data_IF_940467328560
#
_entry.id   IF_940467328560
#
_cell.length_a   1.000
_cell.length_b   1.000
_cell.length_c   1.000
_cell.angle_alpha   90.00
_cell.angle_beta   90.00
_cell.angle_gamma   90.00
#
_symmetry.space_group_name_H-M   'P 1'
#
loop_
_entity.id
_entity.type
_entity.pdbx_description
1 polymer ?
#
# COMPACT_ATOMS: atom_id res chain seq x y z
N UNK A 1 -49.00 -2.66 73.36
CA UNK A 1 -49.19 -1.63 72.09
C UNK A 1 -48.08 -1.27 71.77
N UNK A 2 -47.14 -2.34 70.64
CA UNK A 2 -45.86 -1.98 70.33
C UNK A 2 -46.67 -1.99 68.45
N UNK A 3 -45.98 -1.04 67.78
CA UNK A 3 -46.54 -1.34 66.31
C UNK A 3 -44.88 -1.57 65.72
N UNK A 4 -44.80 -2.64 64.87
CA UNK A 4 -43.58 -3.16 64.54
C UNK A 4 -43.71 -2.26 62.87
N UNK A 5 -42.76 -2.11 62.84
CA UNK A 5 -42.19 -1.09 60.95
C UNK A 5 -41.17 -1.71 60.46
N UNK A 6 -42.15 -2.68 59.70
CA UNK A 6 -41.64 -3.43 58.52
C UNK A 6 -40.88 -2.40 57.46
N UNK A 7 -39.58 -2.45 57.69
CA UNK A 7 -38.54 -1.86 56.53
C UNK A 7 -38.31 -2.75 55.07
N UNK A 8 -38.93 -2.53 54.23
CA UNK A 8 -38.68 -2.65 52.81
C UNK A 8 -37.77 -2.22 52.13
N UNK A 9 -36.44 -3.19 52.03
CA UNK A 9 -34.79 -3.07 51.64
C UNK A 9 -35.61 -3.29 50.14
N UNK A 10 -35.74 -2.09 49.06
CA UNK A 10 -35.47 -2.21 47.89
C UNK A 10 -34.05 -2.38 47.71
N UNK A 11 -33.80 -3.77 46.78
CA UNK A 11 -32.28 -4.34 46.19
C UNK A 11 -32.39 -3.50 44.74
N UNK A 12 -32.09 -2.64 44.70
CA UNK A 12 -31.66 -1.97 43.86
C UNK A 12 -30.86 -2.60 42.91
N UNK A 13 -30.97 -3.35 41.32
CA UNK A 13 -30.05 -4.04 41.05
C UNK A 13 -29.35 -3.02 39.92
N UNK A 14 -28.16 -2.86 40.41
CA UNK A 14 -27.63 -1.87 39.58
C UNK A 14 -27.30 -2.87 38.19
N UNK A 15 -27.41 -3.21 37.07
CA UNK A 15 -27.51 -3.36 36.23
C UNK A 15 -26.05 -3.05 35.59
N UNK A 16 -24.54 -2.87 36.28
CA UNK A 16 -23.42 -2.38 35.17
C UNK A 16 -23.79 -3.04 33.92
N UNK A 17 -24.20 -2.11 32.26
CA UNK A 17 -23.90 -2.23 31.55
C UNK A 17 -22.33 -2.35 31.50
N UNK A 18 -22.01 -3.35 31.33
CA UNK A 18 -20.36 -2.89 30.45
C UNK A 18 -20.71 -2.69 29.51
N UNK A 19 -20.38 -1.78 29.19
CA UNK A 19 -20.01 -0.74 28.18
C UNK A 19 -18.79 -1.18 27.31
N UNK A 20 -18.76 -2.16 26.22
CA UNK A 20 -17.37 -2.26 25.76
C UNK A 20 -17.24 -1.54 24.87
N UNK A 21 -16.09 -1.16 25.90
CA UNK A 21 -14.94 0.31 25.17
C UNK A 21 -14.53 0.25 24.19
N UNK A 22 -15.48 1.10 23.29
CA UNK A 22 -15.35 0.68 22.03
C UNK A 22 -13.99 1.79 21.52
N UNK A 23 -12.85 1.45 21.19
CA UNK A 23 -11.49 2.04 20.68
C UNK A 23 -11.72 2.08 18.81
N UNK A 24 -11.50 3.29 18.68
CA UNK A 24 -11.41 3.95 17.41
C UNK A 24 -10.23 3.25 16.51
N UNK A 25 -10.36 3.12 15.25
CA UNK A 25 -9.50 2.83 14.54
C UNK A 25 -9.50 3.58 13.34
N UNK A 26 -8.34 3.63 12.28
CA UNK A 26 -8.20 5.23 11.51
C UNK A 26 -7.78 4.18 10.32
N UNK A 27 -8.47 3.96 9.39
CA UNK A 27 -7.82 3.65 7.47
C UNK A 27 -7.74 4.80 6.98
N UNK A 28 -6.86 3.94 6.08
CA UNK A 28 -6.74 5.41 4.93
C UNK A 28 -7.75 4.89 3.73
N UNK A 29 -8.51 5.11 2.91
CA UNK A 29 -8.98 4.60 1.60
C UNK A 29 -9.18 5.80 0.31
N UNK A 30 -8.70 5.13 -0.47
CA UNK A 30 -8.99 5.30 -1.85
C UNK A 30 -10.04 4.95 -2.40
N UNK A 31 -11.27 5.37 -2.83
CA UNK A 31 -12.22 5.63 -3.72
C UNK A 31 -12.03 5.76 -4.89
N UNK A 32 -12.72 5.57 -6.45
CA UNK A 32 -12.14 5.25 -7.03
C UNK A 32 -13.58 5.42 -8.35
N UNK A 33 -14.37 5.75 -8.89
CA UNK A 33 -15.27 5.25 -10.70
C UNK A 33 -14.24 4.18 -10.93
N UNK A 34 -15.09 3.67 -12.25
CA UNK A 34 -15.12 2.41 -12.95
C UNK A 34 -13.78 2.85 -13.60
N UNK A 35 -13.82 4.43 -14.61
CA UNK A 35 -12.24 4.48 -15.26
C UNK A 35 -11.17 4.93 -14.27
N UNK A 36 -11.44 4.53 -13.14
CA UNK A 36 -10.05 5.13 -12.15
C UNK A 36 -9.98 6.32 -11.54
N UNK A 37 -10.89 7.20 -11.72
CA UNK A 37 -11.08 8.76 -11.43
C UNK A 37 -10.87 8.43 -9.93
N UNK A 38 -10.14 9.40 -8.77
CA UNK A 38 -10.37 9.62 -7.75
C UNK A 38 -11.96 10.36 -7.71
N UNK A 39 -12.64 9.47 -6.38
CA UNK A 39 -14.38 10.34 -5.88
C UNK A 39 -13.72 11.28 -4.87
N UNK A 40 -14.40 12.32 -4.78
CA UNK A 40 -14.52 13.60 -3.42
C UNK A 40 -15.75 13.85 -3.28
N UNK A 41 -16.34 14.15 -1.89
CA UNK A 41 -17.08 14.50 -1.41
C UNK A 41 -17.85 13.30 -0.68
N UNK A 42 -17.75 12.63 -0.29
CA UNK A 42 -17.92 11.32 -0.03
C UNK A 42 -18.33 11.21 1.83
N UNK A 43 -19.26 11.06 2.55
CA UNK A 43 -19.65 11.35 3.87
C UNK A 43 -19.73 9.63 4.50
N UNK A 44 -19.88 9.97 5.81
CA UNK A 44 -19.90 8.35 6.13
C UNK A 44 -20.70 7.58 6.19
N UNK A 45 -21.78 8.00 5.62
CA UNK A 45 -23.11 6.81 4.91
C UNK A 45 -22.92 5.99 3.80
N UNK A 46 -21.78 6.60 3.19
CA UNK A 46 -21.01 6.22 1.93
C UNK A 46 -20.09 5.10 2.40
N UNK A 47 -19.81 4.74 3.28
CA UNK A 47 -18.61 3.65 3.37
C UNK A 47 -19.25 2.46 4.46
N UNK A 48 -18.38 1.62 4.19
CA UNK A 48 -18.83 -0.05 4.76
C UNK A 48 -17.39 -0.72 5.30
N UNK A 49 -17.50 -0.54 6.45
CA UNK A 49 -16.03 -1.70 7.09
C UNK A 49 -16.43 -2.58 7.76
N UNK A 50 -15.64 -3.58 7.46
CA UNK A 50 -16.09 -4.92 8.13
C UNK A 50 -14.74 -5.28 8.57
N UNK A 51 -14.81 -6.35 9.89
CA UNK A 51 -13.78 -7.16 10.28
C UNK A 51 -14.85 -8.44 10.47
N UNK A 52 -13.32 -9.55 10.04
CA UNK A 52 -14.30 -10.84 9.37
C UNK A 52 -15.78 -11.00 9.14
N UNK A 53 -16.03 -10.66 8.68
CA UNK A 53 -17.58 -9.78 7.80
C UNK A 53 -18.50 -9.24 8.79
N UNK A 54 -18.12 -8.68 9.79
CA UNK A 54 -19.20 -8.26 10.47
C UNK A 54 -18.51 -6.73 10.04
N UNK A 55 -19.72 -6.00 10.27
CA UNK A 55 -19.89 -4.36 9.46
C UNK A 55 -19.48 -3.87 11.04
N UNK A 56 -18.81 -2.54 10.73
CA UNK A 56 -18.77 -1.77 12.05
C UNK A 56 -18.75 -0.68 11.91
N UNK A 57 -19.73 0.02 13.16
CA UNK A 57 -19.88 2.04 12.88
C UNK A 57 -19.07 2.48 11.95
N UNK A 58 -18.92 3.50 11.16
CA UNK A 58 -18.29 4.45 10.58
C UNK A 58 -18.49 5.58 11.42
N UNK A 59 -17.47 6.02 12.27
CA UNK A 59 -17.88 7.61 12.87
C UNK A 59 -17.60 8.60 11.97
N UNK A 60 -16.33 8.73 11.68
CA UNK A 60 -15.82 9.63 10.85
C UNK A 60 -15.34 9.57 9.63
N UNK A 61 -15.68 10.32 8.18
CA UNK A 61 -14.64 10.60 6.71
C UNK A 61 -14.19 11.62 6.59
N UNK A 62 -13.44 11.91 6.66
CA UNK A 62 -12.47 13.16 5.88
C UNK A 62 -11.30 12.73 4.97
N UNK A 63 -10.66 14.20 4.50
CA UNK A 63 -9.69 13.59 3.66
C UNK A 63 -8.65 13.55 4.64
N UNK A 64 -8.16 12.45 3.83
CA UNK A 64 -6.36 12.55 4.72
C UNK A 64 -5.25 13.22 4.72
N UNK A 65 -4.93 13.56 5.94
CA UNK A 65 -4.08 14.96 6.19
C UNK A 65 -2.98 14.18 6.49
N UNK A 66 -2.51 13.32 7.04
CA UNK A 66 -1.74 12.38 8.15
C UNK A 66 -0.22 12.19 6.73
N UNK A 67 0.81 12.85 6.64
CA UNK A 67 1.78 12.45 5.86
C UNK A 67 2.11 11.14 5.66
N UNK A 68 2.25 11.05 4.37
CA UNK A 68 2.98 9.49 3.87
C UNK A 68 4.27 9.63 3.70
N UNK A 69 5.17 8.87 4.07
CA UNK A 69 6.27 8.30 4.20
C UNK A 69 6.39 7.13 2.78
N UNK A 70 6.69 7.92 1.93
CA UNK A 70 6.77 7.33 0.45
C UNK A 70 8.42 6.32 -0.27
N UNK A 71 8.04 4.96 -0.50
CA UNK A 71 9.60 4.79 -1.18
C UNK A 71 9.37 4.55 -2.92
N UNK A 72 9.74 4.67 -3.78
CA UNK A 72 9.65 4.97 -5.07
C UNK A 72 10.64 3.36 -5.14
N UNK A 73 10.30 2.28 -5.36
CA UNK A 73 10.85 1.21 -6.27
C UNK A 73 11.17 1.17 -7.60
N UNK A 74 12.03 1.28 -7.88
CA UNK A 74 12.49 1.75 -9.09
C UNK A 74 13.79 0.30 -10.01
N UNK A 75 12.70 -0.13 -10.59
CA UNK A 75 13.64 -1.62 -11.79
C UNK A 75 14.57 -0.85 -12.55
N UNK A 76 15.98 -1.39 -12.41
CA UNK A 76 17.06 -0.79 -13.31
C UNK A 76 17.92 -1.84 -13.84
N UNK A 77 16.78 -3.49 -13.57
CA UNK A 77 17.37 -4.58 -14.07
C UNK A 77 17.23 -4.30 -15.87
N UNK A 78 18.45 -5.11 -16.66
CA UNK A 78 18.15 -5.14 -17.77
C UNK A 78 16.77 -4.97 -18.94
N UNK A 79 15.98 -5.69 -18.19
CA UNK A 79 14.33 -5.56 -18.72
C UNK A 79 13.72 -4.49 -18.88
N UNK A 80 14.64 -3.11 -17.76
CA UNK A 80 13.59 -2.03 -17.27
C UNK A 80 14.29 -0.88 -18.56
N UNK A 81 15.45 -1.46 -19.19
CA UNK A 81 16.54 -0.53 -19.92
C UNK A 81 15.73 0.32 -21.00
N UNK A 82 14.69 -0.31 -21.54
CA UNK A 82 14.06 1.27 -22.53
C UNK A 82 13.12 1.74 -21.89
N UNK A 83 12.66 1.63 -20.77
CA UNK A 83 11.69 2.70 -20.27
C UNK A 83 12.19 3.28 -19.11
N UNK A 84 13.98 3.66 -19.20
CA UNK A 84 14.07 4.70 -17.88
C UNK A 84 14.21 5.69 -18.13
N UNK A 85 14.23 6.22 -19.26
CA UNK A 85 13.90 7.36 -19.44
C UNK A 85 12.01 8.14 -19.14
N UNK A 86 11.52 6.80 -20.17
CA UNK A 86 10.07 7.76 -19.37
C UNK A 86 9.62 7.68 -17.73
N UNK A 87 10.39 6.42 -17.42
CA UNK A 87 10.32 6.41 -15.94
C UNK A 87 11.47 7.62 -15.25
N UNK A 88 11.96 8.34 -15.52
CA UNK A 88 12.20 9.41 -15.27
C UNK A 88 11.88 10.57 -15.30
N UNK A 89 10.95 10.94 -16.41
CA UNK A 89 10.16 11.98 -16.96
C UNK A 89 9.15 12.01 -15.68
N UNK A 90 8.19 11.11 -15.69
CA UNK A 90 7.20 10.47 -14.68
C UNK A 90 7.48 10.73 -13.53
N UNK A 91 8.50 10.23 -12.62
CA UNK A 91 9.25 10.12 -11.16
C UNK A 91 9.43 11.73 -11.10
N UNK A 92 9.66 13.00 -12.06
CA UNK A 92 10.11 14.16 -11.79
C UNK A 92 9.05 15.12 -11.63
N UNK A 93 7.81 14.99 -12.08
CA UNK A 93 6.41 15.30 -12.00
C UNK A 93 5.92 14.75 -10.64
N UNK A 94 5.87 13.27 -10.59
CA UNK A 94 5.35 12.61 -9.30
C UNK A 94 5.74 12.93 -7.76
N UNK A 95 7.21 13.20 -7.90
CA UNK A 95 7.80 13.73 -6.80
C UNK A 95 7.26 15.24 -6.72
N UNK A 96 6.96 16.07 -7.63
CA UNK A 96 7.29 17.40 -7.13
C UNK A 96 5.47 17.73 -6.98
N UNK A 97 4.48 16.70 -7.07
CA UNK A 97 3.58 16.77 -6.86
C UNK A 97 2.99 16.49 -5.38
N UNK A 98 3.75 15.59 -4.83
CA UNK A 98 3.43 14.88 -3.95
C UNK A 98 4.48 15.29 -2.41
N UNK A 99 5.30 16.10 -2.43
CA UNK A 99 6.87 16.31 -1.68
C UNK A 99 6.31 17.24 -0.92
N UNK A 100 4.91 18.04 -1.36
CA UNK A 100 4.55 18.99 -0.30
C UNK A 100 4.17 19.26 0.81
N UNK A 101 3.67 17.76 1.11
CA UNK A 101 3.68 17.24 2.74
C UNK A 101 4.11 16.25 3.10
N UNK A 102 5.22 15.40 2.28
CA UNK A 102 5.21 14.24 2.56
C UNK A 102 7.05 13.75 2.44
N UNK A 103 7.57 12.89 2.70
CA UNK A 103 8.87 12.40 2.31
C UNK A 103 9.30 11.30 1.66
N UNK A 104 9.64 11.27 0.78
CA UNK A 104 9.96 10.21 -0.02
C UNK A 104 11.60 9.63 -0.13
N UNK A 105 11.24 8.37 -0.22
CA UNK A 105 12.70 7.36 -0.39
C UNK A 105 12.90 6.80 -2.03
N UNK A 106 14.16 6.84 -2.52
CA UNK A 106 14.04 6.46 -3.79
C UNK A 106 15.05 4.94 -3.83
N UNK A 107 14.59 4.29 -4.48
CA UNK A 107 15.14 2.79 -3.84
C UNK A 107 15.34 1.78 -5.83
N UNK A 108 16.98 1.62 -6.06
CA UNK A 108 16.97 0.44 -6.94
C UNK A 108 16.73 -0.42 -6.67
N UNK A 109 16.63 -1.72 -7.56
CA UNK A 109 16.16 -2.49 -7.62
C UNK A 109 16.84 -4.14 -9.04
N UNK A 110 17.63 -3.38 -9.77
CA UNK A 110 18.56 -3.95 -10.58
C UNK A 110 19.85 -4.76 -10.57
N UNK A 111 19.81 -5.67 -9.46
CA UNK A 111 20.40 -6.15 -8.57
C UNK A 111 20.20 -5.97 -7.41
N UNK A 112 21.51 -6.20 -6.35
CA UNK A 112 20.76 -6.28 -4.86
C UNK A 112 19.93 -4.84 -4.36
N UNK A 113 19.21 -4.43 -3.49
CA UNK A 113 18.28 -3.46 -3.46
C UNK A 113 19.57 -2.34 -3.09
N UNK A 114 18.72 -1.10 -3.49
CA UNK A 114 19.85 -0.17 -2.96
C UNK A 114 19.26 1.25 -2.91
N UNK A 115 19.06 1.97 -2.02
CA UNK A 115 18.97 3.34 -1.72
C UNK A 115 19.49 4.50 -2.16
N UNK A 116 19.28 4.72 -3.37
CA UNK A 116 19.41 5.78 -3.82
C UNK A 116 19.37 7.23 -3.57
N UNK A 117 18.33 7.72 -2.72
CA UNK A 117 17.95 8.66 -2.50
C UNK A 117 16.75 8.36 -0.79
N UNK A 118 17.97 8.68 0.67
CA UNK A 118 17.02 8.45 1.60
C UNK A 118 16.21 9.30 1.92
N UNK A 119 14.81 8.63 3.06
CA UNK A 119 14.02 9.72 3.09
C UNK A 119 14.08 11.64 3.06
N UNK A 120 13.42 11.91 2.45
CA UNK A 120 13.52 13.15 2.47
C UNK A 120 12.33 14.26 1.52
N UNK A 121 12.12 15.51 2.16
CA UNK A 121 11.08 16.36 1.64
C UNK A 121 12.11 17.14 0.21
N UNK A 122 13.14 17.39 0.46
CA UNK A 122 13.84 17.80 -0.26
C UNK A 122 14.23 17.46 -1.72
N UNK A 123 13.33 18.56 -2.51
CA UNK A 123 12.83 18.29 -4.21
C UNK A 123 14.41 17.76 -4.99
N UNK A 124 15.68 18.85 -4.39
CA UNK A 124 16.96 18.95 -5.34
C UNK A 124 17.43 17.50 -5.09
N UNK A 125 17.26 16.59 -4.26
CA UNK A 125 18.19 15.30 -3.68
C UNK A 125 17.24 14.51 -5.07
N UNK A 126 16.26 14.59 -4.72
CA UNK A 126 15.30 13.46 -5.38
C UNK A 126 15.52 13.56 -7.12
N UNK A 127 15.63 14.91 -7.47
CA UNK A 127 15.91 15.45 -8.45
C UNK A 127 17.31 14.80 -8.91
N UNK A 128 17.88 14.77 -8.56
CA UNK A 128 19.61 14.33 -8.12
C UNK A 128 19.72 12.62 -7.90
N UNK A 129 18.67 12.51 -7.66
CA UNK A 129 18.54 11.03 -7.42
C UNK A 129 18.01 10.03 -8.99
N UNK A 130 16.90 10.64 -9.53
CA UNK A 130 16.22 10.66 -10.44
C UNK A 130 17.13 10.60 -11.46
N UNK A 131 18.06 11.53 -11.43
CA UNK A 131 19.05 11.90 -12.57
C UNK A 131 20.14 10.62 -12.61
N UNK A 132 20.43 9.98 -11.89
CA UNK A 132 21.02 9.07 -11.68
C UNK A 132 20.62 7.50 -11.52
N UNK A 133 19.46 7.50 -11.88
CA UNK A 133 18.58 5.91 -12.65
C UNK A 133 18.86 5.67 -13.77
N UNK A 134 20.01 4.71 -13.96
CA UNK A 134 20.26 3.93 -15.23
C UNK A 134 20.09 2.06 -15.09
N UNK A 135 19.43 1.53 -16.06
CA UNK A 135 20.12 0.53 -16.40
C UNK A 135 21.16 -0.35 -16.25
N UNK A 136 21.18 -1.60 -15.88
CA UNK A 136 22.70 -1.80 -16.26
C UNK A 136 21.70 -3.53 -17.17
N UNK A 137 22.87 -3.39 -18.57
CA UNK A 137 21.95 -4.41 -19.42
C UNK A 137 22.00 -5.71 -19.11
N UNK A 138 22.94 -6.62 -17.87
CA UNK A 138 23.01 -8.19 -17.77
C UNK A 138 22.86 -8.19 -16.33
N UNK A 139 21.51 -7.47 -15.65
CA UNK A 139 21.61 -7.37 -14.31
C UNK A 139 19.96 -8.12 -14.62
N UNK A 140 19.03 -8.65 -13.53
CA UNK A 140 18.26 -9.50 -12.98
C UNK A 140 17.95 -8.21 -11.98
N UNK A 141 16.41 -8.38 -12.08
CA UNK A 141 15.71 -7.62 -10.67
C UNK A 141 15.70 -8.65 -9.60
N UNK A 142 16.05 -8.21 -7.87
CA UNK A 142 15.80 -7.83 -6.94
C UNK A 142 14.48 -7.45 -6.36
N UNK A 143 13.31 -7.46 -6.66
CA UNK A 143 12.35 -7.10 -6.22
C UNK A 143 11.68 -7.34 -5.11
N UNK A 144 12.05 -8.67 -4.84
CA UNK A 144 11.08 -9.98 -3.76
C UNK A 144 11.37 -8.99 -2.36
N UNK A 145 13.31 -9.12 -2.34
CA UNK A 145 14.15 -8.25 -1.74
C UNK A 145 13.94 -7.31 -1.46
N UNK A 146 13.62 -6.30 -2.12
CA UNK A 146 13.46 -5.17 -2.05
C UNK A 146 12.50 -4.48 -1.30
N UNK A 147 11.42 -5.26 -1.79
CA UNK A 147 9.79 -5.04 -1.38
C UNK A 147 9.63 -5.73 0.70
N UNK A 148 10.87 -6.61 0.87
CA UNK A 148 10.58 -6.72 2.18
C UNK A 148 11.87 -5.72 2.87
N UNK A 149 12.86 -5.75 2.66
CA UNK A 149 13.57 -4.91 3.13
C UNK A 149 12.91 -3.26 3.65
N UNK A 150 12.34 -2.99 2.35
CA UNK A 150 11.62 -1.63 2.42
C UNK A 150 10.43 -1.32 3.75
N UNK A 151 9.56 -2.68 3.63
CA UNK A 151 8.65 -2.61 4.53
C UNK A 151 8.93 -3.23 5.93
N UNK A 152 10.12 -3.95 5.75
CA UNK A 152 10.41 -4.13 7.29
C UNK A 152 11.24 -2.45 7.84
N UNK A 153 12.06 -1.42 6.73
CA UNK A 153 12.34 0.07 7.40
C UNK A 153 11.48 0.64 7.71
N UNK A 154 9.99 -0.04 7.11
CA UNK A 154 8.76 1.11 7.46
C UNK A 154 8.20 0.54 9.02
N UNK A 155 8.47 -0.48 9.08
CA UNK A 155 8.39 -0.94 10.12
C UNK A 155 9.13 -0.47 11.52
N UNK A 156 10.27 -0.43 11.33
CA UNK A 156 11.20 0.31 12.42
C UNK A 156 11.01 1.49 12.53
N UNK A 157 10.89 2.24 11.86
CA UNK A 157 10.55 3.55 12.19
C UNK A 157 8.40 4.28 12.26
N UNK A 158 8.12 2.92 12.80
CA UNK A 158 6.97 2.94 13.13
C UNK A 158 6.27 4.12 12.15
N UNK A 159 6.30 4.16 10.85
CA UNK A 159 5.59 4.68 9.77
C UNK A 159 4.22 4.82 9.86
N UNK A 160 3.77 6.17 9.99
CA UNK A 160 1.63 6.34 10.56
C UNK A 160 1.21 5.74 9.09
N UNK A 161 1.92 6.01 7.67
CA UNK A 161 1.22 6.36 6.46
C UNK A 161 2.14 5.76 5.42
N UNK A 162 2.48 4.23 5.40
CA UNK A 162 3.57 3.89 4.39
C UNK A 162 3.17 3.30 2.91
N UNK A 163 3.70 3.82 2.30
CA UNK A 163 3.46 3.89 1.11
C UNK A 163 4.78 3.16 -0.14
N UNK A 164 4.58 2.35 -0.51
CA UNK A 164 5.37 1.56 -1.23
C UNK A 164 5.02 1.36 -3.28
N UNK A 165 5.75 2.59 -3.66
CA UNK A 165 5.34 2.59 -5.33
C UNK A 165 6.38 1.89 -5.84
N UNK A 166 5.72 0.71 -6.73
CA UNK A 166 6.94 0.20 -7.86
C UNK A 166 6.75 0.18 -8.99
N UNK A 167 7.84 0.62 -9.26
CA UNK A 167 8.14 0.76 -11.48
C UNK A 167 8.82 -0.12 -11.63
N UNK A 168 8.24 -1.52 -12.18
CA UNK A 168 9.23 -2.83 -12.57
C UNK A 168 8.44 -2.83 -14.26
N UNK A 169 9.88 -4.10 -14.97
CA UNK A 169 8.92 -4.54 -16.30
C UNK A 169 9.03 -6.16 -16.09
N UNK A 170 8.56 -6.83 -17.30
CA UNK A 170 8.25 -8.35 -16.93
C UNK A 170 9.75 -8.90 -17.13
N UNK A 171 9.78 -9.45 -16.15
CA UNK A 171 11.70 -10.17 -16.32
C UNK A 171 11.96 -11.26 -15.33
N UNK A 172 12.75 -11.37 -15.13
CA UNK A 172 13.47 -12.68 -13.86
C UNK A 172 13.11 -11.71 -12.38
N UNK A 173 13.78 -12.55 -11.75
CA UNK A 173 13.87 -11.95 -10.03
C UNK A 173 14.37 -13.00 -9.53
N UNK A 174 15.69 -12.64 -9.00
CA UNK A 174 16.92 -13.25 -8.47
C UNK A 174 16.86 -13.07 -6.74
N UNK A 175 15.90 -12.56 -6.45
CA UNK A 175 15.55 -12.50 -4.84
C UNK A 175 15.83 -13.49 -4.12
N UNK A 176 15.82 -13.82 -2.80
CA UNK A 176 15.83 -14.60 -2.20
C UNK A 176 14.80 -14.98 -1.01
N UNK A 177 13.67 -14.01 -1.33
CA UNK A 177 12.72 -14.29 -0.33
C UNK A 177 11.55 -14.88 -1.20
N UNK A 178 10.87 -15.66 -0.55
CA UNK A 178 9.40 -16.36 -1.16
C UNK A 178 8.19 -14.90 -1.24
N UNK A 179 7.39 -15.53 -1.78
CA UNK A 179 5.84 -14.44 -2.38
C UNK A 179 5.22 -14.24 -1.15
N UNK A 180 5.19 -15.90 0.04
CA UNK A 180 4.54 -15.75 1.37
C UNK A 180 5.07 -14.54 2.41
N UNK A 181 6.84 -14.93 3.00
CA UNK A 181 7.83 -14.10 3.09
C UNK A 181 7.12 -12.44 2.64
N UNK A 182 7.17 -11.62 1.52
CA UNK A 182 7.00 -10.59 1.25
C UNK A 182 5.62 -10.29 1.32
N UNK A 183 4.48 -11.21 1.38
CA UNK A 183 3.27 -10.82 1.89
C UNK A 183 2.80 -10.31 3.04
N UNK A 184 3.54 -11.63 3.63
CA UNK A 184 3.62 -11.57 5.25
C UNK A 184 3.96 -10.19 5.97
N UNK A 185 5.62 -10.06 5.18
CA UNK A 185 6.34 -8.45 5.35
C UNK A 185 5.29 -7.23 5.03
N UNK A 186 4.86 -6.96 4.19
CA UNK A 186 4.05 -6.04 3.77
C UNK A 186 3.02 -5.43 4.44
N UNK A 187 1.78 -6.97 4.76
CA UNK A 187 0.74 -7.09 5.66
C UNK A 187 1.15 -6.62 7.34
N UNK A 188 2.22 -6.93 7.71
CA UNK A 188 2.60 -6.53 9.24
C UNK A 188 3.72 -5.20 9.27
N UNK A 189 3.64 -5.02 8.22
CA UNK A 189 3.79 -3.40 8.38
C UNK A 189 2.75 -2.54 7.68
N UNK A 190 1.73 -2.79 7.02
CA UNK A 190 0.82 -1.83 6.99
C UNK A 190 1.06 -0.92 5.93
N UNK A 191 1.78 -1.45 4.60
CA UNK A 191 2.27 -0.59 4.05
C UNK A 191 1.15 -0.85 2.71
N UNK A 192 0.63 0.44 2.20
CA UNK A 192 -0.05 0.28 0.87
C UNK A 192 1.28 0.04 -0.15
N UNK A 193 0.61 -0.81 -0.92
CA UNK A 193 1.46 -1.26 -2.24
C UNK A 193 1.09 -0.82 -3.51
N UNK A 194 2.11 -0.03 -4.27
CA UNK A 194 0.92 0.11 -5.58
C UNK A 194 2.54 -0.08 -6.50
N UNK A 195 1.53 -0.69 -7.74
CA UNK A 195 2.43 -1.31 -8.72
C UNK A 195 1.96 -0.92 -10.14
N UNK A 196 3.07 -0.13 -10.71
CA UNK A 196 3.08 0.27 -12.42
C UNK A 196 4.02 -0.87 -12.74
N UNK A 197 3.58 -1.82 -13.68
CA UNK A 197 4.14 -3.07 -14.37
C UNK A 197 4.07 -2.72 -16.07
N UNK A 198 5.11 -2.52 -16.37
CA UNK A 198 5.59 -2.43 -17.64
C UNK A 198 5.56 -3.59 -18.85
N UNK A 199 4.53 -4.04 -19.37
CA UNK A 199 4.37 -5.45 -20.32
C UNK A 199 5.31 -5.40 -21.21
N UNK A 200 5.99 -6.32 -21.12
CA UNK A 200 7.33 -6.42 -22.51
C UNK A 200 6.83 -7.51 -24.08
N UNK A 201 5.72 -6.66 -24.70
CA UNK A 201 5.20 -7.04 -25.51
C UNK A 201 6.31 -7.56 -26.83
N UNK A 202 7.72 -6.86 -26.67
CA UNK A 202 8.34 -7.53 -27.18
C UNK A 202 8.96 -8.78 -26.82
N UNK A 203 8.30 -10.61 -27.17
CA UNK A 203 8.92 -11.35 -26.73
C UNK A 203 10.67 -11.54 -27.99
N UNK A 204 11.36 -10.71 -27.91
CA UNK A 204 12.18 -10.90 -28.03
C UNK A 204 13.47 -11.85 -27.72
N UNK A 205 12.37 -12.91 -28.10
CA UNK A 205 13.59 -14.78 -28.28
C UNK A 205 14.51 -15.10 -27.08
N UNK A 206 15.01 -14.17 -26.33
CA UNK A 206 15.17 -14.94 -25.27
C UNK A 206 14.06 -15.71 -24.20
N UNK A 207 13.45 -16.63 -25.23
CA UNK A 207 12.86 -17.88 -24.89
C UNK A 207 13.68 -18.54 -24.13
N UNK A 208 13.38 -19.72 -23.10
CA UNK A 208 13.84 -20.55 -22.07
C UNK A 208 14.89 -21.28 -22.83
N UNK A 209 14.84 -21.03 -23.81
CA UNK A 209 15.62 -22.25 -24.51
C UNK A 209 17.74 -22.13 -24.04
N UNK A 210 17.74 -21.20 -23.58
CA UNK A 210 19.56 -20.98 -23.29
C UNK A 210 19.67 -21.19 -22.14
N UNK A 211 19.10 -21.19 -20.96
CA UNK A 211 19.59 -21.49 -19.78
C UNK A 211 18.28 -22.29 -19.25
N UNK A 212 18.67 -24.20 -19.65
CA UNK A 212 18.20 -24.76 -19.05
C UNK A 212 17.83 -24.71 -17.52
N UNK A 213 16.45 -24.78 -17.27
CA UNK A 213 16.08 -25.53 -16.07
C UNK A 213 15.21 -25.02 -15.37
N UNK A 214 14.38 -25.81 -14.77
CA UNK A 214 13.23 -25.73 -13.71
C UNK A 214 13.11 -24.32 -12.83
N UNK A 215 13.68 -23.60 -12.41
CA UNK A 215 14.54 -22.98 -11.52
C UNK A 215 13.59 -21.28 -12.20
N UNK A 216 13.89 -21.39 -13.06
CA UNK A 216 12.78 -20.01 -14.16
C UNK A 216 11.09 -19.67 -13.47
N UNK A 217 10.61 -20.85 -13.94
CA UNK A 217 9.28 -20.92 -13.90
C UNK A 217 8.60 -20.44 -12.36
N UNK A 218 9.53 -21.24 -11.33
CA UNK A 218 9.65 -20.89 -9.94
C UNK A 218 9.95 -19.32 -9.96
N UNK A 219 10.59 -18.46 -10.02
CA UNK A 219 11.17 -17.26 -9.73
C UNK A 219 9.52 -16.09 -10.41
N UNK A 220 9.70 -16.47 -11.72
CA UNK A 220 8.52 -15.75 -11.82
C UNK A 220 6.98 -16.15 -11.19
N UNK A 221 6.94 -17.31 -10.98
CA UNK A 221 5.37 -17.41 -10.10
C UNK A 221 5.30 -16.69 -9.31
N UNK A 222 6.61 -16.67 -8.39
CA UNK A 222 6.52 -16.19 -6.89
C UNK A 222 6.54 -14.39 -7.44
N UNK A 223 7.40 -14.28 -8.06
CA UNK A 223 7.06 -12.28 -8.84
C UNK A 223 5.77 -12.28 -8.90
N UNK A 224 5.37 -13.04 -9.56
CA UNK A 224 4.03 -12.68 -10.29
C UNK A 224 2.92 -12.48 -9.12
N UNK A 225 2.97 -13.42 -8.16
CA UNK A 225 2.45 -13.60 -7.03
C UNK A 225 1.99 -12.28 -6.38
N UNK A 226 3.12 -11.95 -5.98
CA UNK A 226 3.66 -10.99 -5.35
C UNK A 226 3.05 -9.29 -5.80
N UNK A 227 3.21 -9.09 -7.11
CA UNK A 227 2.64 -8.48 -8.20
C UNK A 227 1.14 -8.10 -8.15
N UNK A 228 0.22 -9.47 -8.23
CA UNK A 228 -0.87 -9.83 -8.09
C UNK A 228 -1.50 -9.37 -6.93
N UNK A 229 -0.98 -9.83 -5.56
CA UNK A 229 -1.81 -10.22 -4.68
C UNK A 229 -1.06 -9.02 -3.62
N UNK A 230 0.11 -8.38 -3.66
CA UNK A 230 0.50 -7.09 -2.91
C UNK A 230 -0.20 -6.24 -3.13
N UNK A 231 -1.07 -5.86 -3.83
CA UNK A 231 -1.50 -4.40 -3.86
C UNK A 231 -3.00 -4.59 -3.16
N UNK A 232 -3.32 -5.64 -3.78
CA UNK A 232 -4.96 -6.09 -3.34
C UNK A 232 -4.91 -6.26 -2.00
N UNK A 233 -3.85 -6.97 -1.13
CA UNK A 233 -3.79 -7.27 0.19
C UNK A 233 -3.29 -6.08 1.74
N UNK A 234 -3.08 -5.16 0.88
CA UNK A 234 -2.17 -3.63 1.30
C UNK A 234 -3.07 -2.67 0.93
N UNK A 235 -4.27 -2.91 0.49
CA UNK A 235 -4.91 -1.46 -0.22
C UNK A 235 -4.70 -0.47 -1.09
N UNK A 236 -3.29 -1.13 -2.20
CA UNK A 236 -2.68 -0.45 -3.40
C UNK A 236 -3.52 -1.02 -4.47
N UNK A 237 -2.64 -0.26 -5.40
CA UNK A 237 -3.46 -0.52 -6.98
C UNK A 237 -2.13 -1.30 -7.65
N UNK A 238 -2.79 -2.09 -8.61
CA UNK A 238 -1.87 -2.96 -9.77
C UNK A 238 -2.23 -1.84 -11.00
N UNK A 239 -1.35 -1.24 -11.92
CA UNK A 239 -1.55 -0.85 -13.43
C UNK A 239 -0.85 -1.75 -14.65
N UNK A 240 -1.09 -2.11 -15.05
CA UNK A 240 -0.17 -2.62 -15.92
C UNK A 240 -0.26 -1.58 -17.18
N UNK A 241 1.37 -1.40 -17.71
CA UNK A 241 0.63 -0.52 -18.96
C UNK A 241 1.75 -1.46 -20.25
N UNK A 242 1.03 -1.08 -21.49
CA UNK A 242 1.77 -1.32 -22.86
C UNK A 242 2.87 -1.04 -23.34
N UNK A 243 2.81 0.18 -22.82
CA UNK A 243 4.33 1.38 -23.31
C UNK A 243 4.59 1.72 -22.11
N UNK A 244 5.85 2.10 -22.27
CA UNK A 244 6.90 2.68 -21.34
C UNK A 244 6.62 4.15 -21.29
N UNK A 245 6.37 4.84 -22.17
CA UNK A 245 5.40 6.46 -22.60
C UNK A 245 3.90 6.95 -21.74
N UNK A 246 3.76 5.38 -21.55
CA UNK A 246 2.98 5.94 -20.93
C UNK A 246 2.73 5.77 -18.85
N UNK A 247 3.98 5.66 -18.74
CA UNK A 247 4.54 5.62 -16.88
C UNK A 247 4.19 7.06 -16.61
N UNK A 248 4.54 8.20 -17.29
CA UNK A 248 4.38 9.27 -17.00
C UNK A 248 2.49 9.35 -16.08
N UNK A 249 1.72 9.17 -17.12
CA UNK A 249 0.31 9.61 -17.16
C UNK A 249 0.21 8.58 -15.49
N UNK A 250 0.58 7.28 -15.94
CA UNK A 250 0.80 6.27 -14.72
C UNK A 250 0.77 7.04 -13.87
N UNK A 251 1.68 7.66 -13.87
CA UNK A 251 2.18 8.26 -11.87
C UNK A 251 1.78 9.02 -11.37
N UNK A 252 1.16 10.35 -12.76
CA UNK A 252 0.32 11.05 -12.49
C UNK A 252 -0.99 11.36 -11.83
N UNK A 253 -1.60 9.87 -12.40
CA UNK A 253 -2.80 9.29 -11.79
C UNK A 253 -2.99 8.51 -10.77
N UNK A 254 -1.42 7.98 -10.06
CA UNK A 254 -1.11 7.57 -8.96
C UNK A 254 -1.28 8.25 -7.86
N UNK A 255 -0.18 9.59 -7.92
CA UNK A 255 -0.19 11.05 -6.95
C UNK A 255 -1.62 11.56 -6.96
N UNK A 256 -2.80 11.57 -8.13
CA UNK A 256 -4.46 12.19 -7.72
C UNK A 256 -4.97 10.96 -6.87
N UNK A 257 -4.72 9.56 -6.70
CA UNK A 257 -5.20 8.79 -6.21
C UNK A 257 -5.16 9.17 -4.74
N UNK A 258 -3.09 9.08 -4.44
CA UNK A 258 -2.66 9.17 -3.07
C UNK A 258 -3.19 10.34 -2.37
N UNK A 259 -2.98 11.52 -2.68
CA UNK A 259 -3.75 13.10 -3.06
C UNK A 259 -5.10 13.29 -2.19
N UNK A 260 -5.85 12.08 -3.13
CA UNK A 260 -7.01 12.19 -2.86
C UNK A 260 -7.87 11.13 -2.09
N UNK A 261 -6.95 10.36 -0.92
CA UNK A 261 -7.48 9.35 -0.14
C UNK A 261 -8.43 10.34 0.99
N UNK A 262 -9.37 9.02 1.72
CA UNK A 262 -10.07 9.53 2.90
C UNK A 262 -9.48 8.76 4.19
N UNK A 263 -9.46 9.38 5.26
CA UNK A 263 -9.37 9.18 6.91
C UNK A 263 -10.44 8.67 7.10
N UNK A 264 -11.30 7.48 7.52
CA UNK A 264 -12.22 6.84 7.95
C UNK A 264 -11.51 6.33 9.36
N UNK A 265 -12.73 6.62 10.18
CA UNK A 265 -12.38 6.24 11.58
C UNK A 265 -13.50 5.18 11.93
N UNK A 266 -13.78 4.67 12.37
CA UNK A 266 -15.07 3.54 12.69
C UNK A 266 -14.30 2.75 13.87
N UNK A 267 -15.60 2.36 15.11
CA UNK A 267 -15.51 1.83 15.73
C UNK A 267 -15.51 0.31 16.02
N UNK A 268 -14.57 -0.34 16.87
CA UNK A 268 -13.88 -1.43 17.48
C UNK A 268 -14.33 -1.67 18.37
N UNK A 269 -15.08 -2.55 18.74
CA UNK A 269 -14.86 -2.72 20.40
C UNK A 269 -13.44 -3.83 21.15
N UNK A 270 -13.49 -3.26 22.36
CA UNK A 270 -11.87 -3.60 23.05
C UNK A 270 -11.85 -5.19 22.89
N UNK A 271 -11.87 -6.06 21.59
CA UNK A 271 -11.59 -7.40 21.41
C UNK A 271 -10.08 -7.82 21.89
N UNK A 272 -9.83 -8.64 22.36
CA UNK A 272 -8.29 -9.11 22.35
C UNK A 272 -7.34 -9.58 21.43
N UNK A 273 -8.53 -10.29 20.56
CA UNK A 273 -8.31 -11.20 19.04
C UNK A 273 -8.22 -10.14 17.84
N UNK A 274 -7.08 -9.48 17.47
CA UNK A 274 -7.08 -8.73 16.29
C UNK A 274 -8.05 -9.29 14.96
N UNK A 275 -8.68 -8.41 14.29
CA UNK A 275 -9.31 -9.57 13.11
C UNK A 275 -8.63 -10.25 12.13
N UNK A 276 -8.67 -11.10 11.50
CA UNK A 276 -7.82 -11.75 9.92
C UNK A 276 -8.04 -11.06 9.10
N UNK A 277 -9.17 -10.52 8.88
CA UNK A 277 -9.77 -9.76 7.87
C UNK A 277 -10.25 -8.16 8.11
N UNK A 278 -9.84 -7.50 6.55
CA UNK A 278 -10.51 -6.09 7.21
C UNK A 278 -10.62 -5.59 5.66
N UNK A 279 -12.17 -5.28 5.59
CA UNK A 279 -12.71 -5.21 4.24
C UNK A 279 -13.32 -3.54 4.15
N UNK A 280 -13.11 -3.12 2.92
CA UNK A 280 -13.85 -1.46 2.81
C UNK A 280 -14.85 -1.50 1.43
N UNK A 281 -15.89 -1.66 2.02
CA UNK A 281 -16.82 -1.37 0.70
C UNK A 281 -17.44 -0.11 0.39
N UNK A 282 -17.87 0.18 -0.71
CA UNK A 282 -19.23 1.48 -0.94
C UNK A 282 -20.55 0.57 -0.86
N UNK A 283 -21.21 1.54 -0.08
CA UNK A 283 -22.66 1.49 -0.36
C UNK A 283 -22.96 1.39 -2.07
N UNK A 284 -22.67 2.83 -2.63
CA UNK A 284 -22.79 2.74 -4.12
C UNK A 284 -21.85 1.61 -5.18
N UNK A 285 -22.72 0.91 -5.56
CA UNK A 285 -21.94 -0.55 -6.20
C UNK A 285 -21.09 0.14 -7.54
N UNK A 286 -21.05 1.35 -7.83
CA UNK A 286 -20.44 1.99 -9.34
C UNK A 286 -19.45 2.14 -8.66
N UNK A 287 -18.74 2.64 -7.50
CA UNK A 287 -17.63 2.65 -6.53
C UNK A 287 -16.75 1.78 -5.97
N UNK A 288 -15.54 1.78 -6.10
CA UNK A 288 -14.98 0.59 -5.89
C UNK A 288 -13.91 1.68 -5.06
N UNK A 289 -13.67 1.18 -3.55
CA UNK A 289 -12.82 1.47 -2.36
C UNK A 289 -11.81 0.42 -2.28
N UNK A 290 -10.48 1.42 -1.86
CA UNK A 290 -9.31 0.06 -1.47
C UNK A 290 -9.18 0.93 -0.11
N UNK A 291 -8.50 -0.26 0.72
CA UNK A 291 -7.80 0.77 1.94
C UNK A 291 -6.98 -0.24 2.92
N UNK A 292 -6.15 0.09 3.55
CA UNK A 292 -5.47 -0.09 4.69
C UNK A 292 -5.75 0.82 6.09
N UNK A 293 -5.63 -0.38 7.37
CA UNK A 293 -5.73 0.11 8.20
C UNK A 293 -4.51 1.10 8.76
N UNK A 294 -4.51 1.84 9.27
CA UNK A 294 -3.03 2.66 9.72
C UNK A 294 -2.54 2.19 11.29
N UNK A 295 -1.33 2.27 11.34
CA UNK A 295 -0.62 1.93 11.83
C UNK A 295 -1.19 2.61 13.20
N UNK A 296 -0.80 1.57 14.49
CA UNK A 296 -1.44 1.89 16.00
C UNK A 296 0.55 2.67 15.78
N UNK A 297 0.10 4.09 16.75
CA UNK A 297 0.77 4.96 17.27
C UNK A 297 1.32 4.62 18.55
N UNK A 298 1.96 3.60 19.36
CA UNK A 298 2.19 3.32 20.61
C UNK A 298 2.40 4.50 21.01
N UNK A 299 1.31 5.17 22.09
CA UNK A 299 1.16 6.34 23.11
C UNK A 299 2.06 5.84 24.22
#
# INVERSE_FOLDING_TARGET
MAVGMMSLAVLGQTQSALQAQSRERTMFVSVLESDGTPVQGLVTADFVIEEDGVEREVLRVGRARAPMQLAVLVDTSGSAALAISDIRTGLEAFVSRLLESNELTLVTFGGPPRILVESTDQIDRLRGGIGRIFAYSDSAAYLLDALVETALGFERRESPRPVIVVLTSEGLDYSNHSSEQVLEALQASHVATHVILLKNLTNTGLGPSRFGNLDFGDSLFQRDQVLERGPRTTGGQRRDLLTSSATPDALDGLAGILTSQYEVVYSRPASLIPPEEIAVRMRRSDLTAQGIPARRTRD
#
